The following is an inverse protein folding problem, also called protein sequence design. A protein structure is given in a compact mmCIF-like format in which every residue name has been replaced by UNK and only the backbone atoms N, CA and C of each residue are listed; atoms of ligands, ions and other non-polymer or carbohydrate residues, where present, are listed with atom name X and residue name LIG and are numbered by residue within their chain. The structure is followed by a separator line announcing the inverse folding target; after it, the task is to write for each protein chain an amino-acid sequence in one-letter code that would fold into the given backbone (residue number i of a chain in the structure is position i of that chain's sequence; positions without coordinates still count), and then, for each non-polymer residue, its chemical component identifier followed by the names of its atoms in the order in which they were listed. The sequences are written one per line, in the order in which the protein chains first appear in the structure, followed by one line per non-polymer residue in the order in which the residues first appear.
data_IF_015163138208
#
_entry.id   IF_015163138208
#
_cell.length_a   1.000
_cell.length_b   1.000
_cell.length_c   1.000
_cell.angle_alpha   90.00
_cell.angle_beta   90.00
_cell.angle_gamma   90.00
#
_symmetry.space_group_name_H-M   'P 1'
#
loop_
_entity.id
_entity.type
_entity.pdbx_description
1 polymer ?
#
# COMPACT_ATOMS: atom_id res chain seq x y z
N UNK A 1 -30.80 7.62 16.15
CA UNK A 1 -30.37 5.84 16.41
C UNK A 1 -29.10 5.73 16.99
N UNK A 2 -28.52 4.51 17.41
CA UNK A 2 -27.43 4.17 16.76
C UNK A 2 -27.08 4.01 15.43
N UNK A 3 -26.08 4.34 14.82
CA UNK A 3 -25.80 3.53 13.38
C UNK A 3 -25.59 2.27 13.22
N UNK A 4 -24.64 1.50 14.39
CA UNK A 4 -24.56 0.49 14.70
C UNK A 4 -25.58 -0.79 15.27
N UNK A 5 -26.04 -1.69 14.69
CA UNK A 5 -27.36 -2.12 15.46
C UNK A 5 -26.57 -3.26 16.41
N UNK A 6 -27.06 -3.70 17.93
CA UNK A 6 -26.55 -4.93 18.64
C UNK A 6 -26.99 -6.08 18.30
N UNK A 7 -28.33 -6.08 17.71
CA UNK A 7 -28.77 -6.98 17.06
C UNK A 7 -29.34 -7.44 15.77
N UNK A 8 -29.93 -8.62 15.71
CA UNK A 8 -29.97 -9.07 14.40
C UNK A 8 -31.76 -8.16 13.74
N UNK A 9 -31.31 -7.50 12.81
CA UNK A 9 -32.72 -6.46 12.05
C UNK A 9 -34.02 -7.36 11.44
N UNK A 10 -34.28 -8.62 12.18
CA UNK A 10 -35.59 -9.58 11.73
C UNK A 10 -36.61 -8.53 10.93
N UNK A 11 -36.77 -9.50 10.00
CA UNK A 11 -38.23 -8.68 9.17
C UNK A 11 -37.30 -7.40 8.12
N UNK A 12 -35.71 -7.15 8.19
CA UNK A 12 -35.38 -6.07 7.03
C UNK A 12 -34.71 -6.36 6.61
N UNK A 13 -34.61 -5.66 4.57
CA UNK A 13 -33.38 -5.99 4.37
C UNK A 13 -32.03 -5.57 4.72
N UNK A 14 -31.09 -6.46 4.66
CA UNK A 14 -29.57 -6.45 4.77
C UNK A 14 -28.73 -6.43 3.58
N UNK A 15 -28.22 -5.57 3.26
CA UNK A 15 -26.79 -5.60 2.23
C UNK A 15 -25.57 -6.19 2.92
N UNK A 16 -25.17 -7.15 2.32
CA UNK A 16 -24.04 -7.80 2.76
C UNK A 16 -22.78 -7.60 1.98
N UNK A 17 -21.95 -7.19 1.47
CA UNK A 17 -20.39 -7.70 1.18
C UNK A 17 -20.58 -9.32 0.99
N UNK A 18 -20.15 -9.62 -0.11
CA UNK A 18 -19.98 -11.09 -0.28
C UNK A 18 -19.15 -11.63 -1.10
N UNK A 19 -18.46 -12.26 -0.55
CA UNK A 19 -17.16 -12.60 -1.08
C UNK A 19 -17.15 -14.26 -1.58
N UNK A 20 -17.92 -15.24 -0.95
CA UNK A 20 -18.33 -16.71 -2.08
C UNK A 20 -17.95 -17.17 -0.74
N UNK A 21 -16.99 -16.70 0.56
CA UNK A 21 -15.81 -17.45 1.47
C UNK A 21 -17.21 -17.99 2.56
N UNK A 22 -16.70 -18.86 3.38
CA UNK A 22 -17.43 -19.55 4.75
C UNK A 22 -18.04 -19.08 5.71
N UNK A 23 -17.30 -17.82 6.15
CA UNK A 23 -18.16 -16.55 7.14
C UNK A 23 -19.13 -15.81 6.25
N UNK A 24 -19.47 -15.38 5.18
CA UNK A 24 -19.85 -14.86 4.42
C UNK A 24 -21.00 -15.55 4.58
N UNK A 25 -21.37 -16.81 3.95
CA UNK A 25 -21.99 -17.67 3.43
C UNK A 25 -22.52 -18.70 4.59
N UNK A 26 -21.88 -18.56 5.71
CA UNK A 26 -22.77 -18.81 6.88
C UNK A 26 -23.60 -17.87 7.15
N UNK A 27 -22.99 -16.75 7.41
CA UNK A 27 -23.49 -15.29 7.97
C UNK A 27 -25.11 -15.15 7.11
N UNK A 28 -25.34 -15.28 6.03
CA UNK A 28 -26.07 -15.24 5.09
C UNK A 28 -27.42 -16.12 5.27
N UNK A 29 -26.83 -17.38 5.23
CA UNK A 29 -27.44 -18.92 6.14
C UNK A 29 -28.55 -18.15 7.02
N UNK A 30 -27.44 -18.12 7.87
CA UNK A 30 -27.88 -17.96 9.78
C UNK A 30 -28.99 -16.72 9.54
N UNK A 31 -28.99 -15.45 8.69
CA UNK A 31 -29.45 -13.97 9.21
C UNK A 31 -31.04 -14.93 8.37
N UNK A 32 -31.00 -15.19 7.46
CA UNK A 32 -32.15 -16.19 5.98
C UNK A 32 -33.16 -16.91 7.33
N UNK A 33 -32.67 -17.74 7.80
CA UNK A 33 -33.05 -19.05 9.06
C UNK A 33 -33.62 -18.22 10.29
N UNK A 34 -33.03 -17.01 10.44
CA UNK A 34 -33.24 -16.21 11.79
C UNK A 34 -34.56 -14.76 11.15
N UNK A 35 -35.15 -14.31 9.94
CA UNK A 35 -36.12 -14.16 9.17
C UNK A 35 -35.70 -12.74 9.29
N UNK A 36 -34.32 -12.52 8.60
CA UNK A 36 -33.90 -11.47 7.84
C UNK A 36 -33.46 -11.70 6.22
N UNK A 37 -33.66 -10.60 5.83
CA UNK A 37 -33.91 -10.63 4.33
C UNK A 37 -32.44 -10.30 3.65
N UNK A 38 -31.56 -11.00 3.54
CA UNK A 38 -30.22 -10.88 3.08
C UNK A 38 -30.18 -10.35 1.60
N UNK A 39 -29.73 -8.92 1.25
CA UNK A 39 -29.23 -8.87 -0.16
C UNK A 39 -27.36 -8.59 -0.15
N UNK A 40 -27.01 -9.70 -1.29
CA UNK A 40 -25.97 -9.68 -1.72
C UNK A 40 -25.02 -9.13 -2.43
N UNK A 41 -23.55 -8.29 -2.70
CA UNK A 41 -22.96 -7.85 -3.42
C UNK A 41 -21.80 -8.22 -3.61
N UNK A 42 -21.70 -8.54 -4.52
CA UNK A 42 -20.28 -8.89 -4.83
C UNK A 42 -19.37 -8.02 -5.64
N UNK A 43 -18.56 -7.32 -5.02
CA UNK A 43 -17.24 -6.63 -6.29
C UNK A 43 -16.16 -8.05 -6.83
N UNK A 44 -16.05 -7.28 -7.99
CA UNK A 44 -15.32 -7.87 -9.04
C UNK A 44 -14.40 -7.02 -9.53
N UNK A 45 -13.11 -7.11 -8.88
CA UNK A 45 -11.64 -6.46 -8.17
C UNK A 45 -11.03 -7.19 -9.11
N UNK A 46 -11.25 -7.85 -10.22
CA UNK A 46 -10.39 -8.45 -10.94
C UNK A 46 -9.51 -9.31 -10.11
N UNK A 47 -9.68 -10.49 -9.38
CA UNK A 47 -8.93 -11.11 -7.97
C UNK A 47 -8.36 -11.76 -9.40
N UNK A 48 -7.30 -12.47 -8.70
CA UNK A 48 -6.51 -13.97 -9.62
C UNK A 48 -6.83 -14.82 -9.47
N UNK A 49 -7.11 -15.22 -8.16
CA UNK A 49 -7.80 -16.79 -7.94
C UNK A 49 -9.10 -16.60 -7.86
N UNK A 50 -10.03 -16.07 -8.62
CA UNK A 50 -11.61 -15.81 -8.86
C UNK A 50 -11.46 -16.45 -10.12
N UNK A 51 -12.12 -17.44 -11.03
CA UNK A 51 -12.28 -18.09 -11.93
C UNK A 51 -13.82 -18.55 -12.35
N UNK A 52 -14.73 -17.98 -11.49
CA UNK A 52 -15.91 -18.06 -11.77
C UNK A 52 -16.71 -16.71 -11.38
N UNK A 53 -16.83 -15.42 -11.70
CA UNK A 53 -17.44 -14.44 -10.62
C UNK A 53 -18.89 -14.38 -10.49
N UNK A 54 -19.53 -15.44 -11.99
CA UNK A 54 -20.70 -15.20 -12.05
C UNK A 54 -21.29 -16.48 -11.20
N UNK A 55 -20.91 -17.45 -10.66
CA UNK A 55 -21.24 -18.25 -9.84
C UNK A 55 -20.98 -17.72 -8.34
N UNK A 56 -20.49 -16.42 -7.99
CA UNK A 56 -20.61 -16.17 -6.65
C UNK A 56 -22.24 -15.81 -6.19
N UNK A 57 -22.93 -14.85 -7.20
CA UNK A 57 -23.97 -14.30 -6.78
C UNK A 57 -25.16 -15.60 -6.59
N UNK A 58 -25.01 -16.58 -7.73
CA UNK A 58 -25.49 -17.77 -7.98
C UNK A 58 -25.67 -18.69 -6.19
N UNK A 59 -24.15 -18.85 -6.20
CA UNK A 59 -24.25 -19.59 -4.53
C UNK A 59 -25.23 -18.12 -3.63
N UNK A 60 -24.85 -17.28 -3.46
CA UNK A 60 -25.27 -16.60 -2.75
C UNK A 60 -27.25 -16.53 -2.46
N UNK A 61 -27.80 -16.35 -3.95
CA UNK A 61 -29.17 -17.14 -4.17
C UNK A 61 -29.33 -18.75 -2.80
N UNK A 62 -28.49 -19.61 -3.24
CA UNK A 62 -29.22 -20.49 -2.80
C UNK A 62 -28.58 -21.00 -1.72
N UNK A 63 -27.83 -19.93 -0.44
CA UNK A 63 -27.61 -19.78 0.95
C UNK A 63 -28.81 -19.20 1.38
N UNK A 64 -29.71 -18.32 0.63
CA UNK A 64 -30.87 -17.86 0.76
C UNK A 64 -30.80 -16.33 0.98
N UNK A 65 -30.12 -15.52 0.18
CA UNK A 65 -30.22 -14.17 -0.35
C UNK A 65 -31.38 -14.01 -1.26
N UNK A 66 -32.09 -12.73 -1.29
CA UNK A 66 -33.48 -12.55 -1.79
C UNK A 66 -32.59 -12.22 -2.94
N UNK A 67 -31.94 -11.34 -2.94
CA UNK A 67 -31.37 -10.54 -4.02
C UNK A 67 -29.36 -10.61 -4.18
N UNK A 68 -29.17 -10.79 -5.06
CA UNK A 68 -27.62 -11.02 -5.42
C UNK A 68 -27.17 -10.45 -6.66
N UNK A 69 -25.82 -9.51 -6.47
CA UNK A 69 -25.66 -8.66 -7.64
C UNK A 69 -23.89 -8.92 -7.70
N UNK A 70 -23.17 -8.94 -9.04
CA UNK A 70 -21.96 -8.85 -9.29
C UNK A 70 -21.73 -7.49 -9.62
N UNK A 71 -20.94 -6.49 -9.17
CA UNK A 71 -20.63 -5.26 -9.28
C UNK A 71 -18.94 -4.85 -9.95
N UNK A 72 -19.16 -4.96 -11.26
CA UNK A 72 -17.58 -4.43 -11.69
C UNK A 72 -16.81 -2.97 -11.37
N UNK A 73 -16.22 -3.56 -10.26
CA UNK A 73 -15.28 -2.35 -9.86
C UNK A 73 -14.14 -2.22 -10.43
N UNK A 74 -13.31 -2.76 -11.18
CA UNK A 74 -12.03 -2.96 -11.79
C UNK A 74 -11.80 -1.95 -12.66
N UNK A 75 -12.57 -1.00 -13.55
CA UNK A 75 -12.17 0.21 -13.79
C UNK A 75 -11.55 1.42 -12.53
N UNK A 76 -12.77 1.46 -11.86
CA UNK A 76 -12.50 2.23 -10.64
C UNK A 76 -11.43 2.61 -9.42
N UNK A 77 -11.14 1.09 -9.46
CA UNK A 77 -9.98 -0.06 -8.38
C UNK A 77 -8.57 0.44 -9.02
N UNK A 78 -8.62 0.15 -10.53
CA UNK A 78 -7.50 0.89 -11.17
C UNK A 78 -7.01 1.96 -11.38
N UNK A 79 -8.23 3.30 -11.20
CA UNK A 79 -8.15 4.59 -11.59
C UNK A 79 -7.45 5.24 -9.95
N UNK A 80 -7.95 5.09 -8.92
CA UNK A 80 -8.07 4.93 -7.36
C UNK A 80 -6.55 3.95 -7.05
N UNK A 81 -5.85 3.18 -8.13
CA UNK A 81 -4.53 2.82 -7.48
C UNK A 81 -3.28 3.74 -8.58
N UNK A 82 -3.89 3.99 -9.77
CA UNK A 82 -2.97 4.98 -10.29
C UNK A 82 -3.13 6.59 -9.57
N UNK A 83 -3.92 6.58 -9.18
CA UNK A 83 -3.84 8.40 -7.85
C UNK A 83 -2.98 7.68 -6.99
N UNK A 84 -3.10 6.31 -6.66
CA UNK A 84 -2.10 6.44 -5.29
C UNK A 84 -0.83 5.85 -5.61
N UNK A 85 -0.50 5.26 -6.98
CA UNK A 85 0.85 5.66 -7.37
C UNK A 85 1.39 7.16 -7.53
N UNK A 86 0.60 8.03 -8.80
CA UNK A 86 0.73 9.33 -8.85
C UNK A 86 1.52 9.99 -7.23
N UNK A 87 0.31 9.54 -6.13
CA UNK A 87 0.72 10.41 -5.31
C UNK A 87 2.07 9.61 -4.25
N UNK A 88 3.07 8.41 -4.45
CA UNK A 88 3.37 8.11 -3.71
C UNK A 88 2.91 7.10 -2.69
N UNK A 89 1.24 7.24 -2.03
CA UNK A 89 0.54 6.91 -1.40
C UNK A 89 0.87 5.79 -0.37
N UNK A 90 2.64 5.45 -0.12
CA UNK A 90 2.52 4.03 0.23
C UNK A 90 3.58 4.00 1.35
N UNK A 91 3.12 4.26 3.05
CA UNK A 91 3.57 4.60 4.37
C UNK A 91 4.35 3.80 4.66
N UNK A 92 4.32 1.98 4.28
CA UNK A 92 5.04 1.11 4.99
C UNK A 92 6.06 0.78 3.91
N UNK A 93 7.26 0.74 5.01
CA UNK A 93 8.69 -0.03 3.84
C UNK A 93 9.27 -0.19 4.75
N UNK A 94 9.83 -1.41 4.29
CA UNK A 94 11.29 -2.18 4.92
C UNK A 94 12.24 -2.35 4.20
N UNK A 95 13.10 -1.79 3.92
CA UNK A 95 14.55 -1.91 3.51
C UNK A 95 14.46 -1.62 2.15
N UNK A 96 13.54 -0.49 1.60
CA UNK A 96 13.20 -0.21 -0.31
C UNK A 96 12.13 -1.23 -0.21
N UNK A 97 11.81 -2.32 0.12
CA UNK A 97 10.85 -2.54 -0.58
C UNK A 97 9.17 -2.04 0.21
N UNK A 98 8.16 -1.76 -0.31
CA UNK A 98 6.98 -1.36 -0.06
C UNK A 98 5.77 -2.49 0.10
N UNK A 99 4.83 -2.16 0.75
CA UNK A 99 3.72 -2.62 0.78
C UNK A 99 2.72 -1.53 -0.13
N UNK A 100 2.11 -1.80 -0.90
CA UNK A 100 1.72 -0.77 -1.83
C UNK A 100 -0.01 -0.45 -1.70
N UNK A 101 -0.76 -0.83 -0.23
CA UNK A 101 -1.99 -0.11 0.65
C UNK A 101 -2.74 -1.07 -0.75
N UNK A 102 -2.58 -2.10 -1.51
CA UNK A 102 -3.10 -2.84 -2.56
C UNK A 102 -4.94 -2.82 -1.54
N UNK A 103 -5.12 -3.98 -0.82
CA UNK A 103 -6.14 -4.40 0.12
C UNK A 103 -7.09 -2.76 0.66
N UNK A 104 -6.48 -1.72 1.39
CA UNK A 104 -6.79 -0.63 1.47
C UNK A 104 -7.34 0.15 0.24
N UNK A 105 -6.52 0.10 -0.30
CA UNK A 105 -7.47 0.48 -1.88
C UNK A 105 -8.71 -0.22 -2.39
N UNK A 106 -8.07 -1.61 -2.39
CA UNK A 106 -9.56 -1.88 -2.50
C UNK A 106 -11.05 -1.74 -2.33
N UNK A 107 -10.32 -1.81 -0.49
CA UNK A 107 -11.56 -1.36 0.48
C UNK A 107 -12.49 -0.01 -0.02
N UNK A 108 -11.62 1.10 -0.31
CA UNK A 108 -12.16 2.48 -0.73
C UNK A 108 -12.95 2.20 -1.95
N UNK A 109 -12.70 1.32 -2.86
CA UNK A 109 -13.73 1.05 -3.90
C UNK A 109 -14.54 0.20 -3.75
N UNK A 110 -14.75 -0.72 -2.89
CA UNK A 110 -15.37 -1.90 -2.41
C UNK A 110 -16.59 -1.62 -1.08
N UNK A 111 -15.99 -0.65 -0.55
CA UNK A 111 -16.95 0.37 0.49
C UNK A 111 -18.04 1.58 -0.03
N UNK A 112 -17.65 2.35 -1.13
CA UNK A 112 -18.40 2.92 -1.82
C UNK A 112 -19.32 2.40 -2.98
N UNK A 113 -18.93 1.67 -4.26
CA UNK A 113 -19.53 1.16 -4.65
C UNK A 113 -20.82 0.32 -5.08
N UNK A 114 -20.47 -0.93 -3.89
CA UNK A 114 -21.52 -1.72 -3.13
C UNK A 114 -22.56 -0.56 -2.45
N UNK A 115 -22.70 -0.22 -1.66
CA UNK A 115 -23.12 1.06 -0.71
C UNK A 115 -24.27 1.57 -1.79
N UNK A 116 -23.63 1.88 -3.18
CA UNK A 116 -23.95 2.67 -3.95
C UNK A 116 -25.00 2.03 -4.93
N UNK A 117 -24.73 0.54 -5.05
CA UNK A 117 -25.76 -0.52 -5.57
C UNK A 117 -26.54 -0.75 -4.77
N UNK A 118 -26.42 -1.04 -3.44
CA UNK A 118 -27.60 -0.63 -2.61
C UNK A 118 -28.85 0.13 -2.28
N UNK A 119 -28.12 1.67 -2.36
CA UNK A 119 -28.84 2.70 -2.62
C UNK A 119 -30.42 2.46 -3.84
N UNK A 120 -29.39 1.50 -4.27
CA UNK A 120 -30.26 1.35 -6.13
C UNK A 120 -31.49 0.58 -5.91
N UNK A 121 -30.95 -0.43 -4.72
CA UNK A 121 -31.98 -1.37 -4.55
C UNK A 121 -33.04 -1.24 -3.07
N UNK A 122 -32.64 -0.07 -2.71
CA UNK A 122 -33.33 0.30 -1.25
C UNK A 122 -33.48 -0.29 -0.44
N UNK A 123 -32.10 -0.98 0.15
CA UNK A 123 -31.65 -1.43 1.17
C UNK A 123 -30.23 -0.90 2.21
N UNK A 124 -30.46 0.11 3.39
CA UNK A 124 -30.43 0.65 4.40
C UNK A 124 -29.52 0.19 5.51
N UNK A 125 -29.48 -1.27 5.76
CA UNK A 125 -28.58 -1.80 6.80
C UNK A 125 -27.55 -2.43 5.66
N UNK A 126 -26.55 -1.94 6.03
CA UNK A 126 -25.05 -2.35 5.40
C UNK A 126 -24.56 -3.20 6.27
N UNK A 127 -23.92 -4.59 5.98
CA UNK A 127 -23.15 -5.74 6.87
C UNK A 127 -21.63 -6.12 5.66
N UNK A 128 -20.83 -6.73 6.73
CA UNK A 128 -20.08 -7.47 5.84
C UNK A 128 -19.44 -8.47 7.07
N UNK A 129 -18.31 -9.19 6.56
CA UNK A 129 -17.14 -10.32 7.21
C UNK A 129 -16.48 -9.78 7.97
N UNK A 130 -16.40 -8.72 8.44
CA UNK A 130 -14.90 -8.20 8.76
C UNK A 130 -15.30 -8.54 10.11
N UNK A 131 -13.82 -8.84 10.92
CA UNK A 131 -13.64 -9.15 12.25
C UNK A 131 -13.24 -8.46 12.94
N UNK A 132 -13.79 -8.29 14.30
CA UNK A 132 -13.33 -7.13 14.97
C UNK A 132 -12.31 -6.57 15.34
N UNK A 133 -11.12 -7.66 15.33
CA UNK A 133 -9.65 -7.01 15.25
C UNK A 133 -8.73 -6.77 14.10
N UNK A 134 -9.99 -6.72 13.11
CA UNK A 134 -9.44 -6.42 11.56
C UNK A 134 -9.44 -4.97 11.45
N UNK A 135 -8.88 -4.63 10.15
CA UNK A 135 -8.61 -3.01 9.69
C UNK A 135 -9.79 -2.82 9.27
N UNK A 136 -10.50 -3.53 8.48
CA UNK A 136 -11.37 -3.73 6.97
C UNK A 136 -12.63 -3.37 8.26
N UNK A 137 -13.06 -3.68 9.32
CA UNK A 137 -14.11 -3.27 10.00
C UNK A 137 -14.74 -1.50 10.00
N UNK A 138 -13.40 -1.13 10.00
CA UNK A 138 -13.41 0.40 10.46
C UNK A 138 -13.38 1.03 8.49
N UNK A 139 -12.87 0.33 7.86
CA UNK A 139 -12.93 0.46 6.41
C UNK A 139 -14.21 0.59 6.10
N UNK A 140 -14.78 -0.14 6.06
CA UNK A 140 -16.53 -0.49 5.30
C UNK A 140 -16.98 0.49 6.38
N UNK A 141 -17.03 0.65 7.36
CA UNK A 141 -18.09 1.68 8.47
C UNK A 141 -17.64 3.55 7.83
N UNK A 142 -16.54 3.57 7.72
CA UNK A 142 -16.79 4.86 7.03
C UNK A 142 -16.61 5.04 5.70
N UNK A 143 -16.40 4.15 4.52
CA UNK A 143 -16.61 4.33 3.27
C UNK A 143 -19.05 4.07 3.50
N UNK A 144 -18.70 3.02 3.89
CA UNK A 144 -20.43 2.99 3.61
C UNK A 144 -20.96 4.67 4.40
N UNK A 145 -20.47 4.55 5.02
CA UNK A 145 -21.16 6.08 5.79
C UNK A 145 -20.93 7.34 4.62
N UNK A 146 -19.90 7.54 4.52
CA UNK A 146 -19.78 8.57 3.50
C UNK A 146 -20.50 8.05 2.24
N UNK A 147 -20.95 7.73 1.84
CA UNK A 147 -21.02 7.44 0.79
C UNK A 147 -23.12 7.51 0.91
N UNK A 148 -23.30 6.73 1.96
CA UNK A 148 -24.90 6.72 2.23
C UNK A 148 -24.75 7.31 4.01
N UNK A 149 -24.97 8.32 4.27
CA UNK A 149 -24.74 9.04 5.86
C UNK A 149 -26.42 8.06 6.41
N UNK A 150 -27.46 7.79 5.62
CA UNK A 150 -28.43 7.20 5.98
C UNK A 150 -28.16 5.55 6.55
N UNK A 151 -27.52 5.43 6.24
CA UNK A 151 -27.14 3.50 6.32
C UNK A 151 -27.05 3.57 8.25
N UNK A 152 -27.74 2.43 8.26
CA UNK A 152 -27.71 1.64 9.74
C UNK A 152 -26.53 0.25 9.32
N UNK A 153 -25.64 0.21 10.70
CA UNK A 153 -24.45 -1.07 10.27
C UNK A 153 -24.72 -2.29 11.05
N UNK A 154 -25.31 -3.19 10.34
CA UNK A 154 -24.90 -4.39 11.18
C UNK A 154 -23.81 -5.55 10.36
N UNK A 155 -23.31 -6.00 11.79
CA UNK A 155 -22.18 -6.83 11.46
C UNK A 155 -21.77 -8.19 12.66
N UNK A 156 -22.36 -9.17 11.89
CA UNK A 156 -22.26 -10.66 12.50
C UNK A 156 -21.07 -10.65 13.48
N UNK A 157 -20.10 -10.57 13.34
CA UNK A 157 -19.11 -10.77 14.25
C UNK A 157 -19.01 -9.44 15.11
N UNK A 158 -19.93 -8.83 15.18
CA UNK A 158 -20.21 -7.33 16.48
C UNK A 158 -21.47 -8.34 17.19
N UNK A 159 -22.26 -10.28 17.01
CA UNK A 159 -23.64 -9.74 17.19
C UNK A 159 -23.14 -10.83 18.21
N UNK A 160 -23.68 -10.86 19.29
CA UNK A 160 -22.91 -11.90 20.50
C UNK A 160 -23.92 -13.69 19.95
N UNK A 161 -25.20 -13.36 19.71
CA UNK A 161 -25.53 -14.38 19.12
C UNK A 161 -25.36 -15.48 17.94
N UNK A 162 -24.65 -15.01 16.94
CA UNK A 162 -24.09 -14.82 15.97
C UNK A 162 -22.54 -15.53 16.49
N UNK A 163 -21.81 -14.72 17.00
CA UNK A 163 -20.60 -15.68 18.07
C UNK A 163 -20.85 -16.99 18.71
N UNK A 164 -21.76 -16.73 19.63
CA UNK A 164 -22.06 -18.21 20.16
C UNK A 164 -22.53 -19.01 19.52
N UNK A 165 -23.59 -18.85 18.03
CA UNK A 165 -23.78 -20.37 17.24
C UNK A 165 -23.01 -20.93 16.58
N UNK A 166 -21.71 -19.39 15.92
CA UNK A 166 -21.07 -19.77 14.85
C UNK A 166 -19.78 -19.30 14.81
N UNK A 167 -19.09 -18.66 15.97
CA UNK A 167 -17.94 -18.54 16.17
C UNK A 167 -16.55 -18.31 16.22
N UNK A 168 -16.78 -20.12 15.43
CA UNK A 168 -15.54 -21.09 14.65
C UNK A 168 -15.84 -21.31 13.31
N UNK A 169 -14.58 -21.37 12.28
CA UNK A 169 -14.44 -22.10 11.25
C UNK A 169 -15.37 -23.24 11.11
N UNK A 170 -14.81 -24.16 12.27
CA UNK A 170 -15.76 -25.38 12.22
C UNK A 170 -17.02 -25.39 12.59
N UNK A 171 -17.87 -25.01 13.67
CA UNK A 171 -18.92 -24.75 13.98
C UNK A 171 -19.75 -23.82 12.85
N UNK A 172 -19.03 -23.16 11.65
CA UNK A 172 -19.78 -22.42 10.46
C UNK A 172 -19.67 -23.59 9.09
N UNK A 173 -18.73 -24.79 9.18
CA UNK A 173 -18.58 -25.57 8.46
C UNK A 173 -19.62 -26.71 8.59
N UNK A 174 -19.76 -26.92 10.01
CA UNK A 174 -20.66 -28.32 10.34
C UNK A 174 -22.19 -27.65 10.23
N UNK A 175 -22.62 -26.44 10.49
CA UNK A 175 -23.74 -25.59 10.47
C UNK A 175 -23.99 -25.34 8.61
N UNK A 176 -23.00 -25.31 7.39
CA UNK A 176 -23.52 -25.00 6.16
C UNK A 176 -23.68 -26.35 5.79
N UNK A 177 -22.60 -27.51 6.28
CA UNK A 177 -23.15 -28.79 5.64
C UNK A 177 -24.47 -29.50 6.32
N UNK A 178 -25.05 -29.54 7.63
CA UNK A 178 -26.13 -29.31 8.19
C UNK A 178 -27.44 -28.82 7.02
N UNK A 179 -27.09 -28.08 6.79
CA UNK A 179 -27.99 -27.37 5.76
C UNK A 179 -28.11 -27.90 4.71
N UNK A 180 -27.28 -29.26 4.12
CA UNK A 180 -27.22 -29.82 2.99
C UNK A 180 -26.21 -28.70 1.83
N UNK A 181 -25.61 -28.03 2.51
CA UNK A 181 -24.78 -27.66 1.47
C UNK A 181 -23.12 -27.72 1.66
N UNK A 182 -22.78 -28.42 0.54
CA UNK A 182 -21.40 -29.34 0.40
C UNK A 182 -20.22 -27.97 0.28
N UNK A 183 -20.23 -27.43 1.47
CA UNK A 183 -18.98 -26.47 1.48
C UNK A 183 -17.81 -27.35 1.64
N UNK A 184 -16.84 -27.49 0.38
CA UNK A 184 -16.04 -28.60 0.71
C UNK A 184 -14.85 -27.73 0.88
N UNK A 185 -14.60 -27.84 2.62
CA UNK A 185 -12.97 -27.31 2.78
C UNK A 185 -12.51 -27.49 1.59
N UNK A 186 -11.46 -26.48 0.97
CA UNK A 186 -10.10 -26.35 0.60
C UNK A 186 -9.27 -26.40 1.61
N UNK A 187 -8.05 -27.26 1.58
CA UNK A 187 -7.47 -28.20 2.85
C UNK A 187 -6.83 -26.39 3.37
N UNK A 188 -6.94 -26.92 4.65
CA UNK A 188 -6.38 -25.58 5.26
C UNK A 188 -5.46 -25.38 5.21
N UNK A 189 -5.60 -23.67 4.40
CA UNK A 189 -4.35 -22.99 3.87
C UNK A 189 -3.40 -22.46 5.35
N UNK A 190 -2.02 -23.19 5.10
CA UNK A 190 -1.72 -22.71 6.09
C UNK A 190 -1.82 -21.05 6.62
N UNK A 191 -2.63 -19.91 5.22
CA UNK A 191 -2.54 -18.64 5.51
C UNK A 191 -3.88 -18.11 4.74
N UNK A 192 -4.05 -17.10 5.07
CA UNK A 192 -5.51 -16.65 4.75
C UNK A 192 -4.97 -15.66 3.53
N UNK A 193 -6.14 -15.52 2.05
CA UNK A 193 -5.55 -14.37 1.31
C UNK A 193 -6.38 -13.60 0.84
N UNK A 194 -6.12 -12.57 0.80
CA UNK A 194 -7.21 -11.36 0.21
C UNK A 194 -6.71 -10.60 -1.31
N UNK A 195 -7.28 -10.52 -2.14
CA UNK A 195 -6.41 -10.22 -3.65
C UNK A 195 -7.63 -9.30 -4.50
N UNK A 196 -6.89 -8.54 -5.18
CA UNK A 196 -7.85 -7.72 -5.84
C UNK A 196 -6.24 -7.33 -7.21
N UNK A 197 -6.59 -6.91 -8.34
CA UNK A 197 -6.24 -7.09 -9.50
C UNK A 197 -4.71 -5.66 -9.14
N UNK A 198 -4.80 -4.96 -8.35
CA UNK A 198 -3.69 -4.52 -7.57
C UNK A 198 -2.30 -5.18 -6.88
N UNK A 199 -2.38 -6.09 -6.43
CA UNK A 199 -2.27 -7.05 -5.38
C UNK A 199 -2.93 -8.50 -4.42
N UNK A 200 -1.79 -8.88 -4.16
CA UNK A 200 -3.05 -10.10 -2.92
C UNK A 200 -2.31 -10.05 -1.22
N UNK A 201 -3.12 -9.93 -0.80
CA UNK A 201 -2.42 -9.95 0.72
C UNK A 201 -2.24 -11.45 1.64
N UNK A 202 -1.03 -12.00 1.97
CA UNK A 202 -1.31 -13.35 2.48
C UNK A 202 -1.25 -12.90 4.25
N UNK A 203 -1.79 -13.34 5.30
CA UNK A 203 -2.22 -13.28 6.29
C UNK A 203 -2.85 -14.69 7.18
N UNK A 204 -2.54 -14.15 8.63
CA UNK A 204 -3.26 -14.75 9.44
C UNK A 204 -2.26 -16.22 10.10
N UNK A 205 -2.72 -16.96 10.80
CA UNK A 205 -2.29 -18.87 10.85
C UNK A 205 -1.03 -18.82 11.17
N UNK A 206 -0.05 -19.37 10.59
CA UNK A 206 1.23 -19.63 10.39
C UNK A 206 2.23 -18.64 10.22
N UNK A 207 1.49 -17.63 9.45
CA UNK A 207 1.94 -16.32 8.80
C UNK A 207 2.33 -15.07 9.99
N UNK A 208 1.35 -15.39 11.04
CA UNK A 208 1.66 -14.81 12.52
C UNK A 208 2.54 -14.95 13.55
N UNK A 209 3.13 -16.05 13.08
CA UNK A 209 4.68 -16.69 13.63
C UNK A 209 5.82 -16.37 12.50
N UNK A 210 6.61 -14.82 13.26
CA UNK A 210 7.43 -14.73 12.55
C UNK A 210 8.89 -15.79 12.02
N UNK A 211 8.96 -16.93 12.76
CA UNK A 211 9.55 -17.68 12.31
C UNK A 211 9.83 -18.19 11.12
N UNK A 212 8.22 -18.32 10.37
CA UNK A 212 7.91 -18.73 9.27
C UNK A 212 8.49 -17.84 7.99
N UNK A 213 8.80 -18.13 7.35
CA UNK A 213 9.45 -16.90 6.54
C UNK A 213 8.20 -17.26 5.31
N UNK A 214 8.95 -16.01 4.23
CA UNK A 214 8.34 -16.09 2.77
C UNK A 214 7.65 -16.92 2.09
N UNK A 215 8.75 -17.99 2.28
CA UNK A 215 8.78 -19.39 1.62
C UNK A 215 7.68 -20.28 1.65
N UNK A 216 6.76 -20.03 2.66
CA UNK A 216 4.88 -20.97 3.30
C UNK A 216 4.31 -20.49 2.25
N UNK A 217 4.48 -18.77 1.62
CA UNK A 217 3.36 -18.56 0.48
C UNK A 217 4.08 -19.59 -0.44
N UNK A 218 2.29 -19.29 -1.50
CA UNK A 218 2.85 -19.71 -2.74
C UNK A 218 1.96 -18.54 -3.29
N UNK A 219 2.59 -17.81 -4.43
CA UNK A 219 2.26 -16.31 -5.03
C UNK A 219 1.35 -17.09 -6.37
N UNK A 220 0.12 -16.15 -5.97
CA UNK A 220 -1.05 -16.07 -6.71
C UNK A 220 -0.54 -15.05 -8.00
N UNK A 221 -0.10 -13.81 -7.72
CA UNK A 221 0.26 -12.94 -9.00
C UNK A 221 1.41 -13.23 -9.60
N UNK A 222 2.52 -14.52 -9.32
CA UNK A 222 3.73 -14.40 -9.67
C UNK A 222 4.42 -15.72 -9.29
N UNK A 223 5.37 -15.76 -9.20
CA UNK A 223 6.27 -17.27 -9.20
C UNK A 223 6.57 -17.03 -7.77
N UNK A 224 6.85 -18.14 -7.24
CA UNK A 224 7.78 -18.34 -5.83
C UNK A 224 9.82 -18.30 -6.44
N UNK A 225 9.98 -17.28 -6.94
CA UNK A 225 11.35 -16.69 -6.79
C UNK A 225 12.66 -17.28 -6.05
N UNK A 226 12.01 -17.37 -4.99
CA UNK A 226 13.30 -18.06 -4.21
C UNK A 226 13.28 -19.75 -4.37
N UNK A 227 12.45 -20.33 -5.61
CA UNK A 227 12.85 -21.90 -5.68
C UNK A 227 13.65 -22.04 -6.68
N UNK A 228 14.52 -23.01 -6.13
CA UNK A 228 15.69 -23.25 -7.44
C UNK A 228 15.27 -23.25 -8.70
N UNK A 229 14.02 -24.30 -8.94
CA UNK A 229 13.81 -24.99 -10.00
C UNK A 229 12.79 -23.68 -10.66
N UNK A 230 12.43 -22.59 -10.75
CA UNK A 230 12.05 -21.52 -11.39
C UNK A 230 12.73 -21.31 -11.68
N UNK A 231 12.47 -20.86 -13.27
CA UNK A 231 13.86 -20.35 -14.36
C UNK A 231 13.29 -18.70 -14.09
N UNK A 232 13.62 -18.06 -13.84
CA UNK A 232 13.61 -16.60 -14.40
C UNK A 232 14.90 -16.00 -15.20
N UNK A 233 14.50 -15.57 -16.40
CA UNK A 233 15.24 -15.08 -17.31
C UNK A 233 15.26 -13.49 -17.33
N UNK A 234 16.58 -12.52 -16.99
CA UNK A 234 16.05 -11.43 -17.33
C UNK A 234 15.94 -10.61 -18.43
N UNK A 235 14.85 -9.63 -18.54
CA UNK A 235 13.99 -8.91 -19.55
C UNK A 235 13.71 -7.71 -19.07
N UNK A 236 14.04 -6.61 -20.52
CA UNK A 236 13.85 -5.33 -20.37
C UNK A 236 12.67 -5.04 -20.51
N UNK A 237 12.18 -3.92 -20.03
CA UNK A 237 10.71 -3.17 -20.20
C UNK A 237 10.61 -1.92 -19.95
N UNK A 238 10.24 -1.21 -21.28
CA UNK A 238 10.10 0.00 -21.28
C UNK A 238 8.51 0.71 -21.11
N UNK A 239 8.47 1.42 -19.85
CA UNK A 239 7.00 2.46 -19.64
C UNK A 239 7.50 3.47 -19.81
N UNK A 240 6.17 4.17 -20.72
CA UNK A 240 6.65 5.48 -20.82
C UNK A 240 4.87 6.33 -19.97
N UNK A 241 5.22 7.75 -19.44
CA UNK A 241 4.36 8.25 -18.71
C UNK A 241 3.82 8.98 -19.33
N UNK A 242 2.79 9.81 -19.42
CA UNK A 242 2.49 11.00 -19.93
C UNK A 242 1.37 11.82 -18.66
N UNK A 243 1.97 12.87 -18.48
CA UNK A 243 1.47 13.67 -17.18
C UNK A 243 0.99 12.69 -16.03
N UNK A 244 2.02 11.87 -15.34
CA UNK A 244 1.78 10.81 -14.41
C UNK A 244 1.16 9.81 -14.38
N UNK A 245 0.00 9.64 -15.73
CA UNK A 245 -0.35 8.34 -15.77
C UNK A 245 0.56 7.37 -17.07
N UNK A 246 0.49 6.42 -16.90
CA UNK A 246 1.16 5.30 -17.89
C UNK A 246 0.48 5.18 -19.05
N UNK A 247 0.96 5.10 -20.05
CA UNK A 247 0.57 5.56 -21.44
C UNK A 247 1.36 4.13 -22.62
N UNK A 248 2.36 4.26 -22.29
CA UNK A 248 2.82 2.81 -23.07
C UNK A 248 3.68 1.93 -22.40
N UNK A 249 3.47 0.45 -22.70
CA UNK A 249 4.30 -0.48 -22.36
C UNK A 249 4.92 -1.33 -23.58
N UNK A 250 6.17 -1.51 -23.62
CA UNK A 250 7.13 -1.87 -24.59
C UNK A 250 6.89 -1.62 -25.84
N UNK A 251 6.38 0.19 -25.71
CA UNK A 251 5.92 0.66 -26.97
C UNK A 251 4.48 0.20 -27.42
N UNK A 252 3.71 -0.40 -26.72
CA UNK A 252 2.04 -0.49 -27.26
C UNK A 252 1.36 0.24 -26.51
N UNK A 253 -0.13 0.54 -27.13
CA UNK A 253 -0.73 1.27 -26.19
C UNK A 253 -1.94 0.13 -26.04
N UNK A 254 -2.72 0.27 -24.79
CA UNK A 254 -3.85 -0.85 -24.39
C UNK A 254 -5.16 -0.50 -24.80
N UNK A 255 -6.44 -0.96 -25.00
CA UNK A 255 -7.52 -0.29 -24.77
C UNK A 255 -8.28 -0.10 -23.44
N UNK A 256 -7.44 -0.35 -22.33
CA UNK A 256 -8.01 0.59 -21.45
C UNK A 256 -6.87 0.70 -19.96
N UNK A 257 -7.12 1.02 -18.88
CA UNK A 257 -6.06 0.61 -18.18
C UNK A 257 -6.08 -0.57 -17.09
N UNK A 258 -7.04 -1.44 -17.28
CA UNK A 258 -7.27 -2.79 -16.47
C UNK A 258 -6.37 -3.42 -17.37
N UNK A 259 -6.59 -3.65 -18.63
CA UNK A 259 -5.36 -4.41 -19.70
C UNK A 259 -3.98 -3.79 -19.79
N UNK A 260 -3.68 -2.70 -19.39
CA UNK A 260 -2.53 -2.49 -19.04
C UNK A 260 -2.14 -2.86 -17.67
N UNK A 261 -2.82 -2.28 -16.62
CA UNK A 261 -2.66 -3.27 -15.33
C UNK A 261 -2.10 -4.86 -15.32
N UNK A 262 -3.37 -5.60 -15.71
CA UNK A 262 -3.09 -6.50 -16.11
C UNK A 262 -1.68 -7.66 -16.58
N UNK A 263 -1.30 -6.91 -17.95
CA UNK A 263 -0.26 -6.85 -18.47
C UNK A 263 1.23 -6.82 -17.68
N UNK A 264 1.17 -5.83 -17.02
CA UNK A 264 2.21 -5.45 -16.06
C UNK A 264 2.25 -6.28 -14.81
N UNK A 265 0.97 -6.58 -14.69
CA UNK A 265 0.98 -7.95 -13.27
C UNK A 265 1.64 -9.26 -14.28
N UNK A 266 1.37 -9.63 -15.39
CA UNK A 266 1.75 -10.93 -16.10
C UNK A 266 3.15 -10.36 -16.18
N UNK A 267 4.17 -9.43 -16.54
CA UNK A 267 5.30 -9.25 -16.30
C UNK A 267 6.14 -9.33 -14.97
N UNK A 268 5.71 -8.46 -14.24
CA UNK A 268 6.12 -8.56 -13.21
C UNK A 268 6.27 -9.89 -12.09
N UNK A 269 5.19 -10.71 -12.10
CA UNK A 269 4.75 -11.76 -11.94
C UNK A 269 5.65 -12.73 -12.16
N UNK A 270 5.75 -13.14 -13.72
CA UNK A 270 6.90 -14.10 -13.73
C UNK A 270 8.61 -13.59 -13.71
N UNK A 271 8.95 -12.51 -12.75
CA UNK A 271 9.84 -12.47 -12.50
C UNK A 271 10.16 -12.62 -10.97
N UNK A 272 8.45 -12.87 -10.40
CA UNK A 272 7.97 -12.57 -8.70
C UNK A 272 8.80 -11.24 -8.15
N UNK A 273 8.34 -10.06 -8.83
CA UNK A 273 8.84 -8.51 -8.61
C UNK A 273 7.53 -8.04 -7.75
N UNK A 274 7.74 -7.27 -6.46
CA UNK A 274 6.70 -6.60 -5.72
C UNK A 274 6.58 -8.09 -4.42
N UNK A 275 7.03 -8.73 -4.06
CA UNK A 275 7.06 -9.65 -3.09
C UNK A 275 7.72 -8.63 -2.02
N UNK A 276 6.84 -8.74 -0.59
CA UNK A 276 7.33 -8.00 0.23
C UNK A 276 6.86 -8.88 1.54
N UNK A 277 7.75 -8.55 2.60
CA UNK A 277 7.25 -8.91 3.74
C UNK A 277 7.35 -7.79 4.94
N UNK A 278 6.52 -7.42 5.89
CA UNK A 278 6.23 -6.42 6.22
C UNK A 278 5.45 -6.48 8.05
N UNK A 279 5.98 -5.42 8.53
CA UNK A 279 5.66 -5.74 10.22
C UNK A 279 5.05 -4.57 9.99
N UNK A 280 3.47 -4.35 10.34
CA UNK A 280 2.43 -2.80 10.19
C UNK A 280 1.87 -3.02 11.62
N UNK A 281 1.72 -1.19 12.12
CA UNK A 281 0.65 -1.40 13.00
C UNK A 281 -0.57 -1.20 12.37
N UNK A 282 -1.86 -2.11 12.68
CA UNK A 282 -3.29 -2.01 12.64
C UNK A 282 -3.97 -0.98 13.26
N UNK A 283 -4.96 -0.16 12.61
CA UNK A 283 -5.57 1.05 13.16
C UNK A 283 -5.80 0.96 14.68
N UNK A 284 -6.15 -0.34 14.85
CA UNK A 284 -6.11 -0.27 17.05
C UNK A 284 -4.64 -0.80 17.43
N UNK A 285 -3.26 0.05 16.83
CA UNK A 285 -2.08 0.31 17.07
C UNK A 285 -1.68 -1.21 17.52
N UNK A 286 -2.41 -2.32 17.01
CA UNK A 286 -1.52 -3.94 17.47
C UNK A 286 -0.69 -3.84 16.06
N UNK A 287 0.64 -4.51 16.90
CA UNK A 287 1.35 -4.89 15.43
C UNK A 287 0.50 -6.07 14.51
N UNK A 288 0.57 -6.33 13.27
CA UNK A 288 0.87 -7.34 12.77
C UNK A 288 1.70 -7.67 11.26
N UNK A 289 1.82 -8.79 10.79
CA UNK A 289 2.71 -9.37 9.68
C UNK A 289 1.70 -9.97 8.34
N UNK A 290 1.98 -9.08 7.78
CA UNK A 290 1.43 -9.57 6.29
C UNK A 290 2.61 -9.99 5.11
N UNK A 291 2.99 -10.83 4.31
CA UNK A 291 2.96 -11.05 2.75
C UNK A 291 2.02 -10.51 1.71
N UNK A 292 3.24 -9.76 0.75
CA UNK A 292 2.00 -8.66 -0.09
C UNK A 292 2.99 -9.44 -1.50
N UNK A 293 2.02 -9.26 -2.44
CA UNK A 293 2.16 -9.29 -3.55
C UNK A 293 1.68 -8.35 -4.79
N UNK A 294 2.28 -7.13 -5.47
CA UNK A 294 1.67 -6.48 -5.83
C UNK A 294 3.15 -5.86 -7.14
N UNK A 295 2.87 -6.83 -8.57
CA UNK A 295 4.12 -6.90 -9.43
C UNK A 295 3.63 -5.82 -10.52
N UNK A 296 2.87 -5.57 -10.60
CA UNK A 296 2.36 -4.35 -11.41
C UNK A 296 2.71 -3.23 -10.96
N UNK A 297 2.00 -3.03 -9.70
CA UNK A 297 2.14 -1.28 -9.11
C UNK A 297 3.78 -1.32 -8.91
N UNK A 298 4.40 -2.40 -8.16
CA UNK A 298 5.74 -2.20 -8.54
C UNK A 298 6.52 -2.01 -9.63
N UNK A 299 6.51 -2.65 -10.39
CA UNK A 299 6.98 -2.24 -11.46
C UNK A 299 6.81 -0.83 -12.47
N UNK A 300 5.67 -0.52 -12.25
CA UNK A 300 5.08 0.98 -12.26
C UNK A 300 5.77 1.84 -11.52
N UNK A 301 5.85 2.10 -10.10
CA UNK A 301 6.53 3.08 -8.81
C UNK A 301 7.99 2.48 -9.33
N UNK A 302 8.80 1.63 -9.74
CA UNK A 302 10.28 1.42 -10.33
C UNK A 302 10.45 2.73 -11.01
N UNK A 303 9.50 2.88 -12.13
CA UNK A 303 10.03 3.45 -13.39
C UNK A 303 9.08 5.03 -12.98
N UNK A 304 8.16 5.52 -12.46
CA UNK A 304 7.29 6.65 -12.06
C UNK A 304 8.41 7.29 -11.00
N UNK A 305 9.06 6.68 -9.81
CA UNK A 305 9.72 7.07 -8.80
C UNK A 305 11.07 7.51 -9.70
N UNK A 306 11.72 6.87 -10.55
CA UNK A 306 12.52 7.12 -11.40
C UNK A 306 12.68 8.79 -11.92
N UNK A 307 11.57 8.70 -12.45
CA UNK A 307 11.31 10.03 -13.55
C UNK A 307 10.96 10.74 -12.34
N UNK A 308 10.22 10.88 -11.03
CA UNK A 308 9.88 11.99 -10.27
C UNK A 308 11.46 12.36 -9.82
N UNK A 309 12.14 11.62 -9.42
CA UNK A 309 13.62 12.15 -9.34
C UNK A 309 14.71 12.73 -10.21
N UNK A 310 14.37 12.79 -11.14
CA UNK A 310 15.10 12.93 -12.77
C UNK A 310 14.14 14.58 -12.99
N UNK A 311 13.26 14.65 -12.45
CA UNK A 311 12.40 15.87 -13.22
C UNK A 311 12.72 16.77 -12.29
N UNK A 312 12.07 16.40 -10.58
CA UNK A 312 11.97 17.64 -9.61
C UNK A 312 13.16 17.97 -8.59
N UNK A 313 13.18 19.12 -8.10
CA UNK A 313 14.63 19.25 -7.26
C UNK A 313 13.98 19.02 -6.30
N UNK A 314 15.16 18.67 -5.11
CA UNK A 314 15.28 17.78 -3.82
C UNK A 314 13.73 18.02 -2.81
N UNK A 315 13.75 19.76 -3.04
CA UNK A 315 13.18 20.47 -1.98
C UNK A 315 11.48 19.73 -2.63
N UNK A 316 11.03 19.79 -3.79
CA UNK A 316 10.06 19.17 -3.54
C UNK A 316 9.96 17.56 -4.12
N UNK A 317 11.07 16.82 -4.00
CA UNK A 317 10.80 15.35 -3.55
C UNK A 317 11.17 14.96 -2.30
N UNK A 318 11.10 15.64 -1.14
CA UNK A 318 10.91 15.65 0.07
C UNK A 318 9.53 15.91 0.35
N UNK A 319 9.03 16.98 -0.33
CA UNK A 319 7.41 17.13 0.40
C UNK A 319 6.67 16.15 -0.60
N UNK A 320 7.02 15.76 -1.86
CA UNK A 320 6.45 14.51 -1.99
C UNK A 320 6.14 13.13 -1.26
N UNK A 321 7.53 12.78 -0.63
CA UNK A 321 7.41 11.32 0.03
C UNK A 321 7.08 11.76 1.58
N UNK A 322 7.07 12.93 1.99
CA UNK A 322 6.51 13.21 3.24
C UNK A 322 4.73 13.25 3.12
N UNK A 323 4.07 14.20 2.42
CA UNK A 323 3.05 14.10 2.11
C UNK A 323 2.09 12.73 1.67
N UNK A 324 3.14 11.82 0.60
CA UNK A 324 2.80 10.46 0.67
C UNK A 324 2.67 9.49 1.27
N UNK A 325 3.60 9.55 2.19
CA UNK A 325 3.87 8.49 3.21
C UNK A 325 2.30 9.12 4.13
N UNK A 326 2.28 10.37 4.14
CA UNK A 326 0.95 10.53 5.42
C UNK A 326 -0.05 10.04 4.36
N UNK A 327 -0.61 10.46 3.46
CA UNK A 327 -1.70 9.90 2.27
C UNK A 327 -1.66 8.36 2.68
N UNK A 328 -0.86 7.53 2.44
CA UNK A 328 -0.72 6.14 2.44
C UNK A 328 -1.06 5.73 3.71
N UNK A 329 -0.97 6.13 4.83
CA UNK A 329 -1.58 6.00 6.22
C UNK A 329 -2.75 7.11 6.23
N UNK A 330 -3.80 7.32 5.70
CA UNK A 330 -4.69 8.03 5.62
C UNK A 330 -5.48 6.94 4.82
N UNK A 331 -5.04 6.51 3.90
CA UNK A 331 -5.82 5.28 2.87
C UNK A 331 -5.78 4.28 3.78
N UNK A 332 -4.72 3.75 4.79
CA UNK A 332 -4.51 2.43 5.51
C UNK A 332 -5.45 2.69 6.21
N UNK A 333 -5.81 3.73 6.69
CA UNK A 333 -6.64 4.26 7.55
C UNK A 333 -8.50 4.14 7.15
N UNK A 334 -8.90 4.00 5.94
CA UNK A 334 -9.79 3.84 5.71
C UNK A 334 -10.44 5.48 5.05
N UNK A 335 -9.38 6.27 5.04
CA UNK A 335 -9.66 7.45 4.94
C UNK A 335 -9.07 8.71 3.45
N UNK A 336 -9.53 7.64 2.07
CA UNK A 336 -8.67 8.16 1.23
C UNK A 336 -9.88 9.12 0.66
N UNK A 337 -11.05 9.10 0.83
CA UNK A 337 -11.86 9.94 0.46
C UNK A 337 -11.85 11.41 1.86
N UNK A 338 -11.66 11.45 2.94
CA UNK A 338 -11.76 12.52 3.84
C UNK A 338 -11.09 13.63 3.15
N UNK A 339 -11.22 15.33 3.52
CA UNK A 339 -11.08 16.59 2.53
C UNK A 339 -9.86 16.08 3.08
N UNK A 340 -8.67 15.98 4.34
CA UNK A 340 -7.07 15.95 4.47
C UNK A 340 -6.54 15.46 3.14
N UNK A 341 -7.25 14.11 2.78
CA UNK A 341 -6.86 12.83 1.39
C UNK A 341 -6.90 13.87 0.28
N UNK A 342 -7.88 14.51 -0.15
CA UNK A 342 -8.54 15.40 -0.88
C UNK A 342 -7.52 16.35 -1.53
N UNK A 343 -7.14 17.11 -0.10
CA UNK A 343 -6.11 18.37 -0.39
C UNK A 343 -5.10 17.61 -0.60
N UNK A 344 -4.10 16.53 0.02
CA UNK A 344 -2.62 15.83 0.03
C UNK A 344 -2.69 15.57 -1.75
N UNK A 345 -4.37 14.67 -2.32
CA UNK A 345 -4.21 14.30 -3.72
C UNK A 345 -3.76 15.02 -4.69
N UNK A 346 -4.81 16.25 -4.34
CA UNK A 346 -4.48 17.61 -5.54
C UNK A 346 -3.67 18.05 -5.78
N UNK A 347 -2.80 18.36 -4.18
CA UNK A 347 -1.40 19.32 -4.59
C UNK A 347 -0.46 17.83 -5.15
N UNK A 348 -0.23 16.76 -4.69
CA UNK A 348 0.61 15.99 -5.58
C UNK A 348 0.11 15.57 -6.65
N UNK A 349 -0.75 15.66 -7.33
CA UNK A 349 -1.01 15.32 -8.47
C UNK A 349 -0.84 16.43 -9.53
N UNK A 350 -1.58 17.69 -9.21
CA UNK A 350 -1.16 18.99 -9.60
C UNK A 350 -0.04 19.24 -9.58
N UNK A 351 0.89 19.25 -8.67
CA UNK A 351 2.35 19.91 -8.77
C UNK A 351 3.45 18.98 -8.84
N UNK A 352 3.48 17.47 -8.73
CA UNK A 352 4.25 16.48 -9.25
C UNK A 352 3.93 15.77 -10.45
N UNK A 353 2.68 15.15 -10.35
CA UNK A 353 2.63 14.29 -11.41
C UNK A 353 2.58 14.98 -12.77
N UNK A 354 2.21 16.04 -12.77
CA UNK A 354 2.13 16.23 -14.11
C UNK A 354 3.00 16.96 -15.16
N UNK A 355 3.94 17.29 -14.09
CA UNK A 355 5.32 17.09 -14.73
C UNK A 355 5.81 16.01 -15.22
N UNK A 356 5.49 14.48 -14.53
CA UNK A 356 6.25 13.51 -14.76
C UNK A 356 5.56 12.85 -16.42
N UNK A 357 6.43 12.85 -17.55
CA UNK A 357 6.03 12.80 -18.85
C UNK A 357 7.72 12.45 -19.16
N UNK A 358 7.52 10.70 -19.60
CA UNK A 358 8.76 10.07 -20.15
C UNK A 358 9.15 9.02 -20.17
N UNK A 359 9.75 8.12 -20.85
CA UNK A 359 10.19 6.78 -20.56
C UNK A 359 11.32 6.43 -19.87
N UNK A 360 11.04 5.44 -19.16
CA UNK A 360 12.22 4.54 -18.31
C UNK A 360 11.91 3.27 -18.95
N UNK A 361 13.24 2.74 -18.86
CA UNK A 361 13.42 1.06 -19.45
C UNK A 361 14.36 0.52 -17.90
N UNK A 362 14.00 -0.73 -18.16
CA UNK A 362 13.84 -1.17 -17.13
C UNK A 362 14.72 -2.91 -16.97
N UNK A 363 15.22 -3.30 -17.05
CA UNK A 363 15.86 -4.71 -16.50
C UNK A 363 15.31 -5.68 -15.75
N UNK A 364 14.39 -6.97 -15.52
CA UNK A 364 14.13 -7.40 -14.97
C UNK A 364 14.74 -8.41 -14.09
N UNK A 365 15.05 -9.29 -13.22
CA UNK A 365 15.48 -10.19 -12.70
C UNK A 365 14.90 -10.78 -11.55
N UNK A 366 15.23 -11.52 -11.25
CA UNK A 366 14.84 -12.71 -10.10
C UNK A 366 14.00 -11.61 -9.27
N UNK A 367 13.17 -11.62 -8.03
CA UNK A 367 12.80 -11.55 -7.36
C UNK A 367 12.58 -9.60 -7.32
N UNK A 368 12.82 -8.88 -6.03
CA UNK A 368 13.04 -7.60 -6.59
C UNK A 368 14.73 -6.81 -7.55
N UNK A 369 15.49 -7.36 -7.90
CA UNK A 369 16.83 -7.33 -8.47
C UNK A 369 15.75 -6.45 -10.38
N UNK A 370 16.80 -5.32 -9.92
CA UNK A 370 16.50 -4.71 -11.37
C UNK A 370 17.67 -3.75 -11.81
N UNK A 371 17.66 -3.54 -12.97
CA UNK A 371 18.26 -2.09 -13.18
C UNK A 371 17.56 -1.29 -13.80
N UNK A 372 18.02 -0.01 -14.06
CA UNK A 372 17.29 0.96 -14.60
C UNK A 372 18.45 1.13 -15.79
N UNK A 373 17.99 0.71 -16.69
CA UNK A 373 19.20 0.78 -18.40
C UNK A 373 18.82 2.15 -18.93
N UNK A 374 17.67 2.88 -19.36
CA UNK A 374 17.13 4.42 -19.69
C UNK A 374 16.52 4.79 -18.80
N UNK A 375 16.10 6.14 -19.42
CA UNK A 375 15.63 7.27 -18.88
C UNK A 375 15.38 8.51 -19.58
N UNK A 376 14.35 8.44 -20.36
CA UNK A 376 14.50 9.85 -21.62
C UNK A 376 13.07 10.79 -20.90
N UNK A 377 13.18 12.07 -20.81
CA UNK A 377 12.10 12.84 -20.02
C UNK A 377 12.12 13.99 -21.13
N UNK A 378 11.42 15.10 -21.82
CA UNK A 378 11.27 16.20 -22.17
C UNK A 378 11.75 17.54 -21.02
N UNK A 379 11.34 16.82 -19.77
CA UNK A 379 11.45 17.41 -18.32
C UNK A 379 12.21 17.18 -17.34
N UNK A 380 13.38 16.43 -17.84
CA UNK A 380 14.76 16.57 -16.73
C UNK A 380 14.80 17.62 -16.85
N UNK A 381 15.03 17.69 -14.87
CA UNK A 381 16.50 19.05 -14.57
C UNK A 381 18.11 18.50 -14.55
N UNK A 382 17.65 16.91 -14.58
CA UNK A 382 19.46 16.22 -14.86
C UNK A 382 20.03 16.36 -15.86
N UNK A 383 21.00 17.01 -16.08
CA UNK A 383 21.95 18.07 -17.00
C UNK A 383 23.04 17.45 -16.84
N UNK A 384 24.07 16.57 -17.76
CA UNK A 384 25.35 15.77 -17.48
C UNK A 384 26.43 17.62 -17.51
N UNK A 385 26.27 18.33 -18.28
CA UNK A 385 27.09 19.37 -18.46
C UNK A 385 27.06 20.50 -17.48
N UNK A 386 26.08 20.44 -16.45
CA UNK A 386 26.30 21.58 -14.99
C UNK A 386 27.49 20.71 -14.21
N UNK A 387 27.63 19.23 -14.52
CA UNK A 387 28.73 18.70 -13.81
C UNK A 387 29.26 17.94 -13.76
N UNK A 388 30.33 18.28 -15.29
CA UNK A 388 31.29 17.32 -15.87
C UNK A 388 32.16 18.23 -15.36
N UNK A 389 33.40 16.80 -15.03
CA UNK A 389 34.95 17.32 -15.00
C UNK A 389 35.25 17.80 -16.23
N UNK A 390 34.97 17.20 -17.53
CA UNK A 390 35.39 17.11 -18.82
C UNK A 390 35.82 18.86 -19.04
N UNK A 391 36.50 19.78 -19.96
CA UNK A 391 36.73 20.85 -19.98
C UNK A 391 35.80 21.20 -20.97
N UNK A 392 34.65 22.03 -20.56
CA UNK A 392 33.87 22.44 -20.76
C UNK A 392 32.89 23.59 -19.85
N UNK A 393 32.72 24.68 -20.64
CA UNK A 393 32.11 25.61 -19.44
C UNK A 393 30.84 25.96 -18.82
N UNK A 394 30.83 25.47 -17.77
CA UNK A 394 30.15 25.39 -16.91
C UNK A 394 29.11 26.72 -16.43
N UNK A 395 28.33 26.35 -15.50
CA UNK A 395 27.01 27.86 -15.36
C UNK A 395 27.74 28.47 -14.18
N UNK A 396 28.74 27.95 -13.48
CA UNK A 396 29.57 28.50 -12.51
C UNK A 396 31.19 28.67 -12.77
N UNK A 397 32.00 29.30 -12.09
CA UNK A 397 33.06 29.43 -11.72
C UNK A 397 33.95 28.98 -10.68
N UNK A 398 35.35 28.87 -10.12
CA UNK A 398 35.92 28.35 -9.07
C UNK A 398 35.44 29.44 -8.22
N UNK A 399 35.43 30.74 -8.75
CA UNK A 399 35.09 31.71 -7.56
C UNK A 399 33.94 31.81 -7.04
N UNK A 400 33.15 31.42 -8.21
CA UNK A 400 31.47 31.41 -7.45
C UNK A 400 31.66 30.71 -6.28
N UNK A 401 31.88 29.24 -6.71
CA UNK A 401 32.12 28.28 -5.54
C UNK A 401 32.80 28.49 -4.11
N UNK A 402 33.94 29.06 -4.25
CA UNK A 402 34.62 30.19 -3.32
C UNK A 402 33.87 30.90 -2.56
N UNK A 403 33.02 31.72 -2.60
CA UNK A 403 32.23 33.05 -2.57
C UNK A 403 31.27 31.77 -1.50
N UNK A 404 30.41 30.87 -2.06
CA UNK A 404 29.59 30.51 -1.78
C UNK A 404 29.80 29.59 -0.57
N UNK A 405 31.06 28.99 -0.20
CA UNK A 405 31.83 28.42 0.97
C UNK A 405 32.48 29.17 1.75
N UNK A 406 32.73 30.59 1.22
CA UNK A 406 32.82 31.79 2.42
C UNK A 406 31.34 32.03 3.60
N UNK A 407 30.36 31.83 2.57
CA UNK A 407 29.44 32.25 3.16
C UNK A 407 28.66 30.84 3.80
N UNK A 408 28.92 30.51 3.77
CA UNK A 408 28.96 29.07 4.84
C UNK A 408 29.36 29.04 6.34
N UNK A 409 30.88 29.43 5.96
CA UNK A 409 31.34 29.70 7.47
C UNK A 409 30.48 30.78 8.30
N UNK A 410 29.50 31.47 8.19
CA UNK A 410 28.55 32.20 8.76
C UNK A 410 27.79 30.73 9.77
N UNK A 411 27.23 29.75 8.88
CA UNK A 411 26.30 28.83 9.52
C UNK A 411 27.50 27.29 10.27
N UNK A 412 28.47 27.66 9.76
CA UNK A 412 29.55 26.36 10.48
C UNK A 412 29.61 26.95 12.06
N UNK A 413 30.15 28.51 11.91
CA UNK A 413 30.08 29.13 13.40
C UNK A 413 28.71 29.02 14.16
N UNK A 414 27.60 30.05 13.70
CA UNK A 414 26.74 29.63 14.80
C UNK A 414 26.36 27.62 15.06
N UNK A 415 26.54 26.93 14.30
CA UNK A 415 26.59 25.37 14.41
C UNK A 415 27.96 25.39 15.63
N UNK A 416 29.11 25.61 15.17
CA UNK A 416 29.83 25.11 16.48
C UNK A 416 29.72 25.58 17.56
N UNK A 417 29.39 27.34 17.85
CA UNK A 417 28.77 27.30 19.11
C UNK A 417 28.06 27.49 19.61
N UNK A 418 26.86 26.46 19.24
CA UNK A 418 25.68 25.66 19.36
C UNK A 418 26.58 24.62 20.48
N UNK A 419 27.28 24.13 19.56
CA UNK A 419 27.62 22.53 20.12
C UNK A 419 28.84 23.02 21.19
N UNK A 420 29.75 23.75 21.37
CA UNK A 420 30.60 24.28 22.76
C UNK A 420 29.49 24.31 23.77
N UNK A 421 27.84 25.08 23.47
CA UNK A 421 27.12 25.16 24.80
C UNK A 421 26.75 24.52 25.17
N UNK A 422 26.45 22.87 24.08
CA UNK A 422 26.03 21.62 24.36
C UNK A 422 26.80 20.58 25.02
N UNK A 423 28.12 20.90 24.42
CA UNK A 423 29.26 20.10 25.59
C UNK A 423 29.57 21.02 27.17
N UNK A 424 29.06 22.17 27.16
CA UNK A 424 29.58 22.86 28.48
C UNK A 424 28.19 22.61 29.38
N UNK A 425 27.35 22.34 28.87
CA UNK A 425 26.25 21.66 29.78
C UNK A 425 25.82 19.95 29.83
N UNK A 426 27.48 19.92 29.16
CA UNK A 426 27.03 18.08 29.72
C UNK A 426 26.47 16.91 28.75
N UNK A 427 25.80 17.75 28.12
CA UNK A 427 24.76 17.00 26.68
C UNK A 427 25.76 16.28 26.13
N UNK A 428 26.90 16.86 25.23
CA UNK A 428 27.68 16.03 24.71
C UNK A 428 28.97 15.90 24.83
N UNK A 429 28.94 14.58 24.72
CA UNK A 429 30.48 13.79 25.77
C UNK A 429 31.09 13.24 24.61
N UNK A 430 32.84 13.77 24.17
CA UNK A 430 33.48 13.44 23.27
C UNK A 430 34.04 12.14 23.65
N UNK A 431 33.86 11.86 24.07
CA UNK A 431 34.86 10.49 24.57
C UNK A 431 33.92 8.83 24.28
N UNK A 432 32.63 9.13 24.15
CA UNK A 432 31.55 8.17 24.08
C UNK A 432 31.51 7.70 22.89
N UNK A 433 31.56 8.11 21.89
CA UNK A 433 31.03 8.45 20.63
C UNK A 433 32.24 7.86 19.24
N UNK A 434 33.50 7.66 19.86
CA UNK A 434 34.50 7.23 18.91
C UNK A 434 34.65 8.36 17.84
N UNK A 435 33.78 9.66 17.78
CA UNK A 435 34.06 10.48 16.80
C UNK A 435 35.53 11.23 17.11
N UNK A 436 36.10 11.60 15.29
CA UNK A 436 37.28 12.54 15.56
C UNK A 436 36.72 13.76 16.13
N UNK A 437 35.53 14.01 16.26
CA UNK A 437 34.89 15.26 16.30
C UNK A 437 35.63 15.76 17.61
N UNK A 438 36.56 16.68 17.77
CA UNK A 438 37.04 17.28 19.19
C UNK A 438 36.20 18.59 19.29
N UNK A 439 35.16 19.12 20.38
CA UNK A 439 34.66 20.50 20.20
C UNK A 439 35.34 20.99 21.71
N UNK A 440 36.41 21.93 21.18
CA UNK A 440 36.73 22.40 22.52
C UNK A 440 36.30 23.94 22.50
N UNK A 441 36.31 25.13 23.69
CA UNK A 441 36.07 26.16 23.86
C UNK A 441 36.80 27.10 22.95
N UNK A 442 37.87 26.87 22.64
CA UNK A 442 38.74 27.59 21.89
C UNK A 442 39.71 26.98 20.99
N UNK A 443 39.96 27.07 19.14
CA UNK A 443 40.83 26.82 18.47
C UNK A 443 41.80 26.76 19.04
N UNK A 444 42.37 27.78 19.73
CA UNK A 444 43.84 27.59 20.51
C UNK A 444 44.15 27.33 21.93
N UNK A 445 43.00 26.42 22.61
CA UNK A 445 43.04 25.75 23.22
C UNK A 445 43.03 24.30 23.42
N UNK A 446 42.83 23.81 22.32
CA UNK A 446 43.36 22.46 21.60
C UNK A 446 44.71 22.11 21.27
N UNK A 447 45.25 23.34 20.66
CA UNK A 447 46.42 23.53 20.60
C UNK A 447 47.66 23.40 22.12
N UNK A 448 46.94 24.14 23.35
CA UNK A 448 47.79 24.03 24.53
C UNK A 448 47.78 22.88 25.24
N UNK A 449 46.91 21.90 25.15
CA UNK A 449 46.75 20.24 25.62
C UNK A 449 47.60 19.57 25.56
N UNK A 450 48.61 19.29 24.01
CA UNK A 450 49.38 18.83 23.81
C UNK A 450 50.42 19.43 24.12
N UNK A 451 50.94 20.40 25.21
CA UNK A 451 52.36 21.22 25.55
C UNK A 451 52.97 19.94 26.26
N UNK A 452 54.35 19.14 26.17
CA UNK A 452 55.26 18.75 26.68
C UNK A 452 55.29 19.11 27.98
N UNK A 453 55.21 18.03 28.89
CA UNK A 453 56.11 18.36 30.42
C UNK A 453 57.31 18.90 29.63
N UNK A 454 58.07 19.81 30.36
CA UNK A 454 59.29 20.24 30.28
C UNK A 454 60.05 19.43 30.73
N UNK A 455 60.95 18.73 30.22
CA UNK A 455 62.18 18.33 30.80
C UNK A 455 62.67 19.29 31.00
N UNK A 456 63.18 19.32 32.27
CA UNK A 456 64.25 20.29 33.68
C UNK A 456 63.92 19.43 34.99
N UNK A 457 64.60 18.55 35.71
CA UNK A 457 65.49 18.40 36.60
C UNK A 457 65.39 17.31 37.20
#
# INVERSE_FOLDING_TARGET
MPKILNSLPVGEAVGIAFSGGLDTSAAIHWMRLKGVIPYCYTANLGQPDETDYDDIPRRALRYGAEKARLIDCRAQLVQEGLAALQCGAFHITTAGVHYFNTTPIGRAVTGTMLVSAMKEDDVHIWGDGSTFKGNDIERFYRYGLLTNPGLRIYKPWLDQAFIDELGGRKEMSEFMERAGFAYHMRAEKAYSTDSNIWGATHEAKDLEWLKNGIRIVEPIMGVPFWREDIVVRPESVSLEFHEGMPHTLNGDEFPDPVALVLELNRIGGRHGLGMSDQIENRIIEAKSRGIYEAPGMALLFIAYERLVTGIHNEGTIEQYRDMGRRLGRLLYEGRWFDPQSMMLRETLQRWVARAVSGSVTIELRRGNDYSILNTESPNLTYKPERLTMEKGGGEFTPQDRIGQLTMRNLDITDTRDKLIIYTKAGLLRPSTTGSPLQIGANPDESLVADGHPNANE
#
